data_IF_437897534829
#
_entry.id   IF_437897534829
#
_cell.length_a   1.000
_cell.length_b   1.000
_cell.length_c   1.000
_cell.angle_alpha   90.00
_cell.angle_beta   90.00
_cell.angle_gamma   90.00
#
_symmetry.space_group_name_H-M   'P 1'
#
loop_
_entity.id
_entity.type
_entity.pdbx_description
1 polymer ?
#
# COMPACT_ATOMS: atom_id res chain seq x y z
N UNK A 1 -11.27 28.44 12.48
CA UNK A 1 -10.57 27.27 14.12
C UNK A 1 -10.27 26.16 14.06
N UNK A 2 -9.05 26.03 13.40
CA UNK A 2 -8.93 24.46 13.15
C UNK A 2 -8.90 23.85 14.20
N UNK A 3 -9.38 22.44 14.55
CA UNK A 3 -10.31 21.22 15.68
C UNK A 3 -9.04 20.07 15.48
N UNK A 4 -8.55 19.39 15.91
CA UNK A 4 -7.33 18.56 15.88
C UNK A 4 -8.26 17.69 17.28
N UNK A 5 -8.34 16.50 17.65
CA UNK A 5 -7.97 15.30 17.66
C UNK A 5 -7.49 14.15 17.99
N UNK A 6 -6.73 13.70 19.16
CA UNK A 6 -5.68 12.59 19.20
C UNK A 6 -6.02 11.76 20.07
N UNK A 7 -5.77 10.57 19.60
CA UNK A 7 -5.72 9.07 20.88
C UNK A 7 -4.82 8.59 20.35
N UNK A 8 -4.22 8.06 21.50
CA UNK A 8 -2.63 7.41 21.66
C UNK A 8 -3.40 5.55 21.32
N UNK A 9 -2.51 4.56 20.84
CA UNK A 9 -3.24 2.87 20.69
C UNK A 9 -2.65 2.75 22.00
N UNK A 10 -2.01 3.04 22.67
CA UNK A 10 -1.47 2.81 24.27
C UNK A 10 -2.10 2.55 25.42
N UNK A 11 -3.13 3.43 26.10
CA UNK A 11 -4.10 3.31 26.94
C UNK A 11 -4.87 1.87 26.80
N UNK A 12 -4.24 0.96 26.02
CA UNK A 12 -5.59 -0.45 26.26
C UNK A 12 -4.86 -1.37 27.05
N UNK A 13 -5.75 -1.79 28.59
CA UNK A 13 -5.44 -2.47 29.51
C UNK A 13 -6.33 -3.25 29.00
N UNK A 14 -6.75 -3.79 27.94
CA UNK A 14 -8.03 -4.85 27.30
C UNK A 14 -8.34 -4.79 25.74
N UNK A 15 -8.13 -5.83 25.20
CA UNK A 15 -8.07 -5.78 23.48
C UNK A 15 -9.50 -5.33 22.80
N UNK A 16 -8.74 -4.95 21.67
CA UNK A 16 -9.92 -3.72 20.79
C UNK A 16 -10.66 -5.18 20.05
N UNK A 17 -11.44 -5.11 20.07
CA UNK A 17 -12.67 -5.92 19.18
C UNK A 17 -12.72 -5.21 17.46
N UNK A 18 -12.77 -5.93 16.83
CA UNK A 18 -12.57 -5.68 15.23
C UNK A 18 -13.60 -4.15 15.10
N UNK A 19 -15.05 -4.90 15.85
CA UNK A 19 -15.87 -3.48 15.54
C UNK A 19 -15.87 -2.13 16.02
N UNK A 20 -14.41 -1.72 16.72
CA UNK A 20 -14.17 -0.13 17.29
C UNK A 20 -13.53 0.61 16.53
N UNK A 21 -12.90 0.01 15.17
CA UNK A 21 -12.63 0.44 14.12
C UNK A 21 -11.26 1.44 14.50
N UNK A 22 -10.43 1.44 15.59
CA UNK A 22 -9.14 2.64 16.18
C UNK A 22 -7.86 1.82 15.24
N UNK A 23 -7.44 2.68 14.15
CA UNK A 23 -6.44 2.37 13.27
C UNK A 23 -4.88 2.73 13.55
N UNK A 24 -4.11 1.66 13.67
CA UNK A 24 -2.91 2.38 13.52
C UNK A 24 -2.41 1.46 12.29
N UNK A 25 -0.84 1.96 11.64
CA UNK A 25 -0.69 0.43 10.88
C UNK A 25 -1.41 -0.87 11.19
N UNK A 26 -1.36 -1.58 10.35
CA UNK A 26 -1.92 -2.77 11.13
C UNK A 26 -1.13 -4.14 11.28
N UNK A 27 0.19 -3.76 11.09
CA UNK A 27 1.28 -4.67 11.82
C UNK A 27 1.92 -4.99 12.50
N UNK A 28 2.55 -6.10 13.46
CA UNK A 28 2.13 -6.63 14.64
C UNK A 28 4.10 -5.12 14.77
N UNK A 29 4.93 -4.65 13.99
CA UNK A 29 5.39 -3.79 14.32
C UNK A 29 4.89 -2.34 15.36
N UNK A 30 4.44 -2.03 14.24
CA UNK A 30 3.05 -0.65 14.55
C UNK A 30 2.39 -0.79 16.15
N UNK A 31 1.74 -2.06 16.41
CA UNK A 31 1.22 -2.37 17.68
C UNK A 31 2.14 -2.55 18.56
N UNK A 32 3.42 -3.09 18.66
CA UNK A 32 3.73 -4.00 19.76
C UNK A 32 5.16 -2.99 19.83
N UNK A 33 5.64 -2.51 19.45
CA UNK A 33 7.06 -2.01 18.92
C UNK A 33 7.11 -0.64 18.73
N UNK A 34 5.97 0.50 18.30
CA UNK A 34 6.41 1.47 18.56
C UNK A 34 5.61 2.22 18.96
N UNK A 35 5.58 3.94 18.93
CA UNK A 35 4.63 4.81 19.69
C UNK A 35 3.98 5.64 19.04
N UNK A 36 2.66 5.10 18.89
CA UNK A 36 2.12 5.76 17.48
C UNK A 36 0.90 6.54 18.06
N UNK A 37 0.77 7.85 17.45
CA UNK A 37 -0.72 8.53 17.46
C UNK A 37 -2.24 8.87 16.47
N UNK A 38 -2.80 8.95 16.29
CA UNK A 38 -3.49 8.76 15.35
C UNK A 38 -4.49 10.38 15.68
N UNK A 39 -4.12 11.03 14.60
CA UNK A 39 -4.66 12.24 14.66
C UNK A 39 -5.90 12.09 13.71
N UNK A 40 -7.12 12.80 14.16
CA UNK A 40 -8.39 13.00 13.16
C UNK A 40 -8.37 14.85 13.52
N UNK A 41 -8.20 15.03 11.93
CA UNK A 41 -8.13 16.40 11.57
C UNK A 41 -9.63 17.15 10.91
N UNK A 42 -10.15 17.64 11.94
CA UNK A 42 -11.58 18.43 10.88
C UNK A 42 -11.41 19.91 10.65
N UNK A 43 -11.12 19.31 9.11
CA UNK A 43 -10.88 20.50 8.55
C UNK A 43 -10.62 20.20 6.38
N UNK A 44 -12.22 21.27 6.38
CA UNK A 44 -12.34 20.83 5.09
C UNK A 44 -11.06 20.86 3.95
N UNK A 45 -10.48 22.16 4.14
CA UNK A 45 -9.44 21.94 3.17
C UNK A 45 -8.07 21.18 3.00
N UNK A 46 -7.88 20.19 4.66
CA UNK A 46 -6.77 19.60 4.56
C UNK A 46 -7.75 18.27 4.11
N UNK A 47 -8.81 18.07 4.21
CA UNK A 47 -9.22 16.95 4.14
C UNK A 47 -9.55 16.79 2.52
N UNK A 48 -9.93 17.14 1.92
CA UNK A 48 -9.83 17.94 0.06
C UNK A 48 -8.43 17.44 -0.01
N UNK A 49 -7.33 17.96 0.40
CA UNK A 49 -5.95 17.89 -0.08
C UNK A 49 -5.55 16.24 0.31
N UNK A 50 -6.16 15.81 0.90
CA UNK A 50 -5.56 14.74 1.45
C UNK A 50 -6.39 13.71 0.32
N UNK A 51 -8.02 13.81 0.37
CA UNK A 51 -8.38 13.13 -0.91
C UNK A 51 -7.82 12.91 -2.19
N UNK A 52 -7.74 13.83 -2.89
CA UNK A 52 -6.73 14.62 -4.17
C UNK A 52 -4.92 13.41 -4.04
N UNK A 53 -4.17 13.73 -3.01
CA UNK A 53 -3.39 13.12 -2.42
C UNK A 53 -3.93 11.89 -3.34
N UNK A 54 -4.62 10.67 -2.32
CA UNK A 54 -4.99 9.12 -2.51
C UNK A 54 -5.53 9.32 -3.33
N UNK A 55 -6.26 9.94 -4.23
CA UNK A 55 -6.64 9.48 -5.41
C UNK A 55 -6.08 9.25 -6.46
N UNK A 56 -4.70 10.45 -6.38
CA UNK A 56 -3.73 10.30 -7.15
C UNK A 56 -2.87 9.33 -7.67
N UNK A 57 -3.17 8.73 -6.57
CA UNK A 57 -1.96 7.07 -6.04
C UNK A 57 -3.07 6.20 -5.73
N UNK A 58 -4.00 6.17 -6.59
CA UNK A 58 -4.83 5.13 -6.29
C UNK A 58 -5.96 5.00 -7.25
N UNK A 59 -5.11 3.78 -7.91
CA UNK A 59 -6.11 2.72 -9.35
C UNK A 59 -7.50 2.54 -9.21
N UNK A 60 -7.95 2.70 -8.16
CA UNK A 60 -9.38 1.92 -7.85
C UNK A 60 -10.33 2.51 -8.31
N UNK A 61 -10.52 4.20 -8.64
CA UNK A 61 -11.50 5.10 -8.73
C UNK A 61 -11.77 5.11 -10.45
N UNK A 62 -10.37 4.37 -11.58
CA UNK A 62 -10.01 4.13 -12.49
C UNK A 62 -10.54 2.82 -12.87
N UNK A 63 -9.91 1.75 -12.29
CA UNK A 63 -9.87 0.43 -13.11
C UNK A 63 -10.89 -0.46 -11.76
N UNK A 64 -11.98 -0.11 -10.52
CA UNK A 64 -12.44 -1.12 -9.81
C UNK A 64 -11.70 -1.56 -8.77
N UNK A 65 -12.15 -2.57 -8.94
CA UNK A 65 -10.62 -3.37 -7.41
C UNK A 65 -9.99 -4.12 -7.90
N UNK A 66 -8.87 -3.98 -7.16
CA UNK A 66 -7.44 -4.58 -7.60
C UNK A 66 -8.27 -6.53 -7.71
N UNK A 67 -7.50 -7.23 -8.46
CA UNK A 67 -7.64 -8.70 -8.55
C UNK A 67 -7.40 -9.44 -7.52
N UNK A 68 -8.25 -9.90 -6.50
CA UNK A 68 -7.94 -10.70 -5.42
C UNK A 68 -7.18 -11.74 -5.01
N UNK A 69 -6.91 -11.94 -6.31
CA UNK A 69 -5.81 -13.60 -6.41
C UNK A 69 -4.59 -12.92 -6.35
N UNK A 70 -4.00 -12.35 -7.71
CA UNK A 70 -3.03 -11.85 -8.16
C UNK A 70 -2.45 -10.25 -7.57
N UNK A 71 -3.36 -9.32 -7.34
CA UNK A 71 -3.07 -8.23 -6.91
C UNK A 71 -2.93 -7.22 -8.46
N UNK A 72 -3.42 -7.78 -9.49
CA UNK A 72 -2.91 -6.98 -10.83
C UNK A 72 -4.62 -6.24 -10.69
N UNK A 73 -4.10 -4.75 -11.13
CA UNK A 73 -5.37 -3.99 -12.36
C UNK A 73 -5.03 -4.15 -13.68
N UNK A 74 -6.52 -4.71 -13.69
CA UNK A 74 -6.68 -4.76 -15.21
C UNK A 74 -8.02 -3.89 -15.92
N UNK A 75 -7.49 -3.35 -16.80
CA UNK A 75 -8.86 -2.37 -18.00
C UNK A 75 -9.91 -3.01 -17.87
N UNK A 76 -11.25 -2.12 -18.61
CA UNK A 76 -12.84 -2.74 -18.73
C UNK A 76 -12.50 -3.94 -19.56
N UNK A 77 -11.32 -4.24 -20.50
CA UNK A 77 -11.33 -4.98 -21.54
C UNK A 77 -10.34 -5.76 -20.79
N UNK A 78 -9.79 -6.39 -19.99
CA UNK A 78 -9.33 -6.77 -19.18
C UNK A 78 -7.68 -7.08 -19.29
N UNK A 79 -7.09 -5.69 -19.64
CA UNK A 79 -5.77 -5.97 -20.39
C UNK A 79 -5.26 -5.27 -18.75
N UNK A 80 -4.03 -5.97 -18.53
CA UNK A 80 -3.18 -5.69 -17.21
C UNK A 80 -3.02 -3.98 -17.65
N UNK A 81 -3.20 -3.66 -16.80
CA UNK A 81 -2.72 -1.77 -16.43
C UNK A 81 -1.32 -1.91 -16.02
N UNK A 82 -0.38 -0.88 -17.13
CA UNK A 82 1.03 -1.20 -16.65
C UNK A 82 0.98 -0.42 -15.50
N UNK A 83 1.77 -1.33 -14.12
CA UNK A 83 2.06 -0.26 -13.26
C UNK A 83 3.35 0.80 -13.36
N UNK A 84 2.56 2.08 -13.12
CA UNK A 84 3.99 3.06 -12.97
C UNK A 84 5.20 3.16 -12.34
N UNK A 85 5.71 1.58 -12.19
CA UNK A 85 7.28 1.08 -11.91
C UNK A 85 7.91 0.33 -12.82
N UNK A 86 7.60 -0.52 -13.38
CA UNK A 86 7.90 -1.45 -13.92
C UNK A 86 7.44 -1.59 -15.36
N UNK A 87 8.58 -1.00 -16.43
CA UNK A 87 8.25 -0.86 -17.66
C UNK A 87 8.38 -2.43 -17.78
N UNK A 88 6.80 -3.03 -18.56
CA UNK A 88 7.25 -3.87 -19.02
C UNK A 88 8.24 -4.90 -19.65
N UNK A 89 8.74 -5.67 -19.11
CA UNK A 89 10.48 -6.43 -19.29
C UNK A 89 10.63 -6.02 -21.13
N UNK A 90 11.34 -4.81 -21.69
CA UNK A 90 11.45 -5.42 -23.05
C UNK A 90 12.22 -6.62 -23.23
N UNK A 91 12.13 -6.92 -24.78
CA UNK A 91 12.83 -8.22 -24.86
C UNK A 91 14.54 -8.78 -24.07
N UNK A 92 15.20 -7.04 -23.70
CA UNK A 92 16.70 -7.36 -22.85
C UNK A 92 16.00 -7.89 -21.14
N UNK A 93 14.79 -7.12 -20.61
CA UNK A 93 14.33 -7.69 -19.45
C UNK A 93 14.28 -9.19 -19.03
N UNK A 94 13.51 -9.28 -20.34
CA UNK A 94 13.11 -11.06 -20.18
C UNK A 94 14.48 -12.15 -20.34
N UNK A 95 15.30 -11.52 -21.11
CA UNK A 95 16.79 -12.25 -21.32
C UNK A 95 17.62 -12.27 -20.32
N UNK A 96 17.85 -10.51 -19.18
CA UNK A 96 18.33 -10.67 -18.31
C UNK A 96 17.56 -11.59 -16.69
N UNK A 97 16.31 -11.29 -16.69
CA UNK A 97 15.31 -12.48 -15.90
C UNK A 97 15.22 -13.91 -16.11
N UNK A 98 15.79 -14.47 -17.09
CA UNK A 98 16.39 -16.20 -17.25
C UNK A 98 17.83 -16.19 -17.46
N UNK A 99 18.51 -15.37 -17.48
CA UNK A 99 19.95 -15.52 -17.59
C UNK A 99 20.24 -14.99 -15.67
N UNK A 100 19.31 -14.24 -15.16
CA UNK A 100 19.70 -14.36 -13.57
C UNK A 100 19.06 -15.68 -12.64
N UNK A 101 17.90 -15.98 -13.01
CA UNK A 101 17.38 -17.30 -12.83
C UNK A 101 18.78 -18.19 -12.97
N UNK A 102 19.30 -18.78 -14.24
CA UNK A 102 20.05 -19.62 -14.31
C UNK A 102 21.68 -19.27 -13.47
N UNK A 103 22.00 -18.21 -13.10
CA UNK A 103 23.07 -17.69 -12.80
C UNK A 103 22.54 -18.16 -10.92
N UNK A 104 21.44 -17.68 -10.47
CA UNK A 104 21.41 -18.14 -9.16
C UNK A 104 20.93 -19.75 -9.01
N UNK A 105 20.74 -20.74 -10.05
CA UNK A 105 20.74 -21.73 -9.47
C UNK A 105 21.89 -22.74 -9.89
N UNK A 106 23.04 -21.84 -10.74
CA UNK A 106 24.48 -22.42 -10.91
C UNK A 106 25.48 -21.28 -9.62
N UNK A 107 24.88 -21.11 -8.74
CA UNK A 107 25.26 -20.68 -7.18
C UNK A 107 26.07 -19.60 -7.76
N UNK A 108 26.45 -18.60 -8.69
CA UNK A 108 26.59 -17.58 -8.86
C UNK A 108 26.47 -16.20 -8.58
N UNK A 109 24.95 -16.22 -8.07
CA UNK A 109 24.38 -14.73 -7.75
C UNK A 109 24.91 -13.95 -6.95
N UNK A 110 26.20 -13.27 -6.43
CA UNK A 110 26.10 -12.43 -5.50
C UNK A 110 24.83 -11.57 -6.14
N UNK A 111 24.64 -10.33 -5.25
CA UNK A 111 23.25 -9.65 -4.71
C UNK A 111 23.80 -8.64 -6.05
#
# INVERSE_FOLDING_TARGET
>A
NLKFHWYTAKDQVKPIGASEKKRSSHDTQSWFHSQEINIMIDSPDITQAMISGINANQNTSIYGAVGKEDGIWRDRDGNVVQSSGIAAPGPMGIVKGFGGAIARVRGTGGF
#
